data_IF_053580132887
#
_entry.id   IF_053580132887
#
_cell.length_a   1.000
_cell.length_b   1.000
_cell.length_c   1.000
_cell.angle_alpha   90.00
_cell.angle_beta   90.00
_cell.angle_gamma   90.00
#
_symmetry.space_group_name_H-M   'P 1'
#
loop_
_entity.id
_entity.type
_entity.pdbx_description
1 polymer ?
#
# COMPACT_ATOMS: atom_id res chain seq x y z
N UNK A 1 -35.41 -53.30 35.82
CA UNK A 1 -34.11 -52.72 35.82
C UNK A 1 -34.03 -51.52 34.94
N UNK A 2 -33.27 -50.20 35.52
CA UNK A 2 -33.24 -49.16 35.10
C UNK A 2 -31.90 -48.96 34.33
N UNK A 3 -31.84 -48.70 32.77
CA UNK A 3 -30.49 -48.58 32.25
C UNK A 3 -31.12 -46.97 31.67
N UNK A 4 -30.54 -46.10 32.22
CA UNK A 4 -30.35 -44.55 31.56
C UNK A 4 -29.10 -44.33 30.46
N UNK A 5 -29.22 -44.01 29.10
CA UNK A 5 -28.13 -44.02 28.56
C UNK A 5 -27.82 -42.56 28.38
N UNK A 6 -27.06 -42.41 29.13
CA UNK A 6 -26.42 -40.81 29.05
C UNK A 6 -25.55 -40.32 27.28
N UNK A 7 -26.14 -39.46 27.04
CA UNK A 7 -25.37 -39.57 25.79
C UNK A 7 -24.71 -37.99 25.76
N UNK A 8 -23.60 -38.25 25.76
CA UNK A 8 -22.49 -36.97 25.95
C UNK A 8 -21.74 -36.73 24.26
N UNK A 9 -23.22 -35.56 24.02
CA UNK A 9 -22.68 -34.83 22.54
C UNK A 9 -21.53 -33.81 22.32
N UNK A 10 -20.27 -34.19 21.72
CA UNK A 10 -19.22 -33.63 21.87
C UNK A 10 -19.45 -32.26 20.61
N UNK A 11 -19.47 -31.21 21.65
CA UNK A 11 -19.64 -29.75 21.10
C UNK A 11 -17.92 -29.55 20.18
N UNK A 12 -17.95 -29.84 19.05
CA UNK A 12 -16.36 -29.09 18.71
C UNK A 12 -16.39 -27.66 18.44
N UNK A 13 -15.81 -26.76 19.34
CA UNK A 13 -15.77 -25.69 18.90
C UNK A 13 -14.46 -25.79 17.63
N UNK A 14 -15.14 -25.38 16.58
CA UNK A 14 -13.75 -24.93 15.68
C UNK A 14 -13.23 -23.55 15.72
N UNK A 15 -12.36 -23.56 16.86
CA UNK A 15 -11.82 -21.88 16.42
C UNK A 15 -11.37 -22.12 15.06
N UNK A 16 -11.98 -21.17 14.18
CA UNK A 16 -11.30 -20.21 13.26
C UNK A 16 -10.06 -19.15 13.57
N UNK A 17 -9.40 -19.63 13.66
CA UNK A 17 -8.05 -18.74 14.00
C UNK A 17 -8.00 -18.04 12.79
N UNK A 18 -8.41 -16.92 13.09
CA UNK A 18 -8.47 -15.48 11.93
C UNK A 18 -6.75 -15.50 11.82
N UNK A 19 -5.84 -16.03 10.62
CA UNK A 19 -4.45 -15.47 10.27
C UNK A 19 -4.58 -13.54 10.60
N UNK A 20 -4.11 -12.92 11.74
CA UNK A 20 -4.08 -11.40 10.91
C UNK A 20 -3.12 -11.53 10.38
N UNK A 21 -3.23 -11.57 8.85
CA UNK A 21 -2.10 -11.34 8.12
C UNK A 21 -1.73 -9.14 8.80
N UNK A 22 -0.16 -9.45 8.90
CA UNK A 22 0.17 -8.02 9.08
C UNK A 22 -0.06 -7.01 8.38
N UNK A 23 -0.74 -6.24 8.49
CA UNK A 23 -1.00 -5.25 7.79
C UNK A 23 -0.01 -4.15 7.03
N UNK A 24 0.67 -4.15 6.36
CA UNK A 24 1.92 -2.95 6.40
C UNK A 24 1.11 -1.84 6.69
N UNK A 25 2.20 -1.27 7.73
CA UNK A 25 1.92 0.23 8.63
C UNK A 25 2.50 1.32 7.84
N UNK A 26 1.68 2.25 7.55
CA UNK A 26 1.95 3.72 6.96
C UNK A 26 2.32 4.15 8.07
N UNK A 27 3.79 4.62 8.01
CA UNK A 27 4.57 5.47 9.03
C UNK A 27 4.86 6.94 8.85
N UNK A 28 4.53 7.92 9.67
CA UNK A 28 5.48 9.04 9.59
C UNK A 28 6.84 8.76 10.08
N UNK A 29 7.86 10.00 9.95
CA UNK A 29 9.14 9.80 10.21
C UNK A 29 9.47 9.64 11.51
N UNK A 30 8.47 9.79 12.41
CA UNK A 30 8.65 9.78 13.81
C UNK A 30 7.84 8.21 14.42
N UNK A 31 7.61 7.22 13.57
CA UNK A 31 7.27 5.95 13.44
C UNK A 31 5.85 5.97 14.29
N UNK A 32 4.91 7.18 13.73
CA UNK A 32 3.47 6.76 14.19
C UNK A 32 2.76 6.65 13.09
N UNK A 33 1.52 5.89 13.26
CA UNK A 33 0.97 6.02 11.82
C UNK A 33 0.52 6.99 11.01
N UNK A 34 0.56 7.24 9.52
CA UNK A 34 0.23 8.23 8.69
C UNK A 34 -1.82 8.61 9.01
N UNK A 35 -1.76 9.77 9.50
CA UNK A 35 -3.09 10.72 9.99
C UNK A 35 -3.77 11.31 8.63
N UNK A 36 -3.39 11.12 7.03
CA UNK A 36 -3.77 12.01 6.36
C UNK A 36 -4.27 10.96 5.37
N UNK A 37 -6.17 11.49 5.35
CA UNK A 37 -6.44 10.48 4.35
C UNK A 37 -7.24 10.88 3.03
N UNK A 38 -7.71 10.50 2.05
CA UNK A 38 -8.19 11.06 1.35
C UNK A 38 -8.73 12.35 0.88
N UNK A 39 -9.42 12.67 1.63
CA UNK A 39 -9.89 14.11 2.15
C UNK A 39 -8.63 14.88 2.15
N UNK A 40 -7.98 14.57 2.68
CA UNK A 40 -6.70 15.90 3.60
C UNK A 40 -5.66 15.78 2.29
N UNK A 41 -5.51 14.72 1.63
CA UNK A 41 -5.01 14.41 0.87
C UNK A 41 -5.52 16.13 -1.01
N UNK A 42 -6.73 15.83 -0.92
CA UNK A 42 -7.07 16.09 -2.06
C UNK A 42 -7.14 17.60 -1.35
N UNK A 43 -7.40 18.16 -0.22
CA UNK A 43 -7.21 19.79 -0.21
C UNK A 43 -5.96 19.92 -0.02
N UNK A 44 -4.55 19.49 0.26
CA UNK A 44 -3.32 19.29 -0.14
C UNK A 44 -3.11 19.73 -1.73
N UNK A 45 -3.93 18.99 -2.75
CA UNK A 45 -3.36 19.35 -4.14
C UNK A 45 -4.06 20.34 -4.26
N UNK A 46 -5.14 21.29 -3.57
CA UNK A 46 -5.73 22.25 -3.91
C UNK A 46 -4.95 23.96 -3.12
N UNK A 47 -4.04 23.41 -2.34
CA UNK A 47 -4.00 24.24 -1.19
C UNK A 47 -2.36 24.56 -1.29
N UNK A 48 -1.28 23.36 -1.66
CA UNK A 48 0.02 23.63 -1.51
C UNK A 48 1.05 23.83 -2.94
N UNK A 49 1.84 24.11 -3.06
CA UNK A 49 2.51 24.51 -4.23
C UNK A 49 3.88 23.94 -4.52
N UNK A 50 4.45 23.15 -5.07
CA UNK A 50 5.62 22.67 -5.85
C UNK A 50 6.64 21.92 -4.35
N UNK A 51 6.32 21.45 -3.67
CA UNK A 51 7.04 20.60 -2.44
C UNK A 51 6.50 19.38 -1.87
N UNK A 52 7.40 18.82 -1.23
CA UNK A 52 6.89 17.39 -0.12
C UNK A 52 6.13 17.97 0.80
N UNK A 53 4.70 17.68 1.09
CA UNK A 53 4.03 18.02 2.11
C UNK A 53 3.96 17.45 3.38
N UNK A 54 3.61 16.02 2.97
CA UNK A 54 3.78 15.21 4.17
C UNK A 54 3.52 14.23 3.62
N UNK A 55 3.36 12.16 4.53
CA UNK A 55 3.31 10.98 3.86
C UNK A 55 1.74 11.46 3.55
N UNK A 56 1.39 10.00 3.30
CA UNK A 56 0.00 9.86 2.22
C UNK A 56 -0.67 8.71 2.71
N UNK A 57 -1.27 8.25 3.21
CA UNK A 57 -2.14 6.55 3.08
C UNK A 57 -3.37 7.08 2.70
N UNK A 58 -3.98 6.65 1.03
CA UNK A 58 -4.97 7.15 0.60
C UNK A 58 -5.15 5.64 -0.48
N UNK A 59 -6.23 5.39 -0.32
CA UNK A 59 -7.31 4.36 -1.20
C UNK A 59 -7.77 4.89 -2.46
N UNK A 60 -7.54 4.05 -3.72
CA UNK A 60 -8.44 4.99 -4.77
C UNK A 60 -8.69 4.06 -5.60
N UNK A 61 -9.21 4.69 -7.10
CA UNK A 61 -9.41 3.00 -8.40
C UNK A 61 -8.42 3.66 -8.97
N UNK A 62 -7.42 3.23 -9.92
CA UNK A 62 -6.58 3.21 -10.99
C UNK A 62 -7.52 3.78 -12.29
N UNK A 63 -7.47 4.72 -12.66
CA UNK A 63 -7.88 5.51 -13.85
C UNK A 63 -7.76 5.70 -14.76
N UNK A 64 -6.24 5.59 -15.08
CA UNK A 64 -5.23 5.71 -16.19
C UNK A 64 -3.79 5.46 -15.79
N UNK A 65 -3.13 4.47 -16.76
CA UNK A 65 -1.56 4.04 -16.71
C UNK A 65 -1.17 4.92 -17.86
N UNK A 66 -0.18 5.48 -17.19
CA UNK A 66 0.94 6.12 -17.64
C UNK A 66 2.21 5.52 -18.74
N UNK A 67 3.06 5.72 -19.27
CA UNK A 67 4.69 5.39 -19.85
C UNK A 67 5.34 5.04 -19.14
N UNK A 68 5.57 4.05 -18.57
CA UNK A 68 7.03 3.56 -17.22
C UNK A 68 7.95 4.64 -17.80
N UNK A 69 8.45 5.13 -17.13
CA UNK A 69 9.61 6.38 -17.26
C UNK A 69 10.60 5.76 -16.22
N UNK A 70 12.22 5.76 -16.57
CA UNK A 70 13.25 5.47 -15.73
C UNK A 70 13.29 4.13 -15.02
N UNK A 71 12.30 3.11 -14.78
CA UNK A 71 12.46 1.69 -14.39
C UNK A 71 10.88 2.34 -12.98
N UNK A 72 10.38 3.24 -13.01
CA UNK A 72 9.45 3.43 -12.49
C UNK A 72 7.71 3.10 -13.07
N UNK A 73 6.62 2.28 -12.17
CA UNK A 73 5.12 2.19 -13.12
C UNK A 73 4.84 3.99 -12.52
N UNK A 74 3.65 4.50 -13.63
CA UNK A 74 3.75 5.55 -12.98
C UNK A 74 1.58 5.43 -13.61
N UNK A 75 0.82 6.15 -12.61
CA UNK A 75 -0.67 5.72 -12.88
C UNK A 75 -1.00 6.56 -11.87
N UNK A 76 -2.56 7.03 -12.42
CA UNK A 76 -3.50 7.77 -11.54
C UNK A 76 -4.13 7.36 -10.89
N UNK A 77 -4.88 7.70 -9.92
CA UNK A 77 -5.55 7.15 -8.82
C UNK A 77 -6.94 7.97 -8.71
N UNK A 78 -8.00 7.77 -8.70
CA UNK A 78 -9.43 8.36 -8.43
C UNK A 78 -9.18 8.08 -7.16
N UNK A 79 -9.83 9.04 -6.14
CA UNK A 79 -9.63 9.08 -4.39
C UNK A 79 -10.92 9.32 -3.90
N UNK A 80 -11.55 9.53 -4.88
CA UNK A 80 -13.31 9.83 -4.45
C UNK A 80 -14.31 9.19 -5.32
N UNK A 81 -13.80 8.70 -6.88
CA UNK A 81 -14.42 8.80 -7.02
C UNK A 81 -15.45 9.54 -8.37
N UNK A 82 -15.11 10.84 -8.46
CA UNK A 82 -15.50 11.74 -9.20
C UNK A 82 -14.93 12.21 -10.76
N UNK A 83 -13.57 11.38 -10.55
CA UNK A 83 -12.59 12.44 -11.92
C UNK A 83 -11.89 12.95 -11.65
N UNK A 84 -12.10 13.89 -10.90
CA UNK A 84 -11.60 15.53 -10.66
C UNK A 84 -10.23 14.92 -9.42
N UNK A 85 -9.04 15.37 -9.10
CA UNK A 85 -8.10 15.91 -8.50
C UNK A 85 -7.60 14.51 -8.02
N UNK A 86 -7.66 13.57 -9.65
CA UNK A 86 -6.68 12.29 -9.49
C UNK A 86 -5.22 12.59 -8.85
N UNK A 87 -4.39 11.70 -8.10
CA UNK A 87 -3.59 11.75 -8.01
C UNK A 87 -2.54 10.57 -8.72
N UNK A 88 -1.12 11.21 -9.49
CA UNK A 88 -0.45 10.25 -9.94
C UNK A 88 0.71 9.29 -8.66
N UNK A 89 0.93 8.00 -9.03
CA UNK A 89 1.49 7.42 -8.09
C UNK A 89 2.41 6.74 -8.65
N UNK A 90 3.74 7.02 -8.28
CA UNK A 90 5.39 6.06 -8.95
C UNK A 90 5.20 4.96 -7.89
N UNK A 91 5.93 4.01 -8.76
CA UNK A 91 5.70 2.73 -7.59
C UNK A 91 7.56 2.53 -8.45
N UNK A 92 8.24 2.18 -7.80
CA UNK A 92 9.81 1.88 -7.99
C UNK A 92 9.86 -0.17 -8.23
N UNK A 93 10.21 -0.09 -9.41
CA UNK A 93 10.10 -1.76 -9.82
C UNK A 93 11.22 -2.75 -9.06
N UNK A 94 12.80 -1.74 -8.60
CA UNK A 94 13.63 -1.96 -7.68
C UNK A 94 13.02 -2.81 -6.72
N UNK A 95 11.93 -2.24 -5.71
CA UNK A 95 11.28 -2.67 -4.87
C UNK A 95 10.51 -3.99 -4.97
N UNK A 96 10.59 -4.41 -6.02
CA UNK A 96 9.82 -5.70 -6.39
C UNK A 96 8.54 -5.56 -7.78
N UNK A 97 8.90 -6.73 -8.48
CA UNK A 97 7.74 -6.57 -9.56
C UNK A 97 6.39 -6.57 -9.09
N UNK A 98 5.62 -5.49 -9.61
CA UNK A 98 4.02 -5.64 -9.72
C UNK A 98 3.51 -6.47 -10.71
N UNK A 99 1.94 -6.79 -11.01
CA UNK A 99 1.07 -6.81 -11.71
C UNK A 99 0.98 -5.63 -12.28
N UNK A 100 0.63 -6.40 -14.02
CA UNK A 100 0.02 -5.27 -14.76
C UNK A 100 -1.24 -4.31 -14.46
N UNK A 101 -0.83 -2.54 -14.38
CA UNK A 101 -1.75 -1.56 -13.53
C UNK A 101 -2.61 -1.62 -14.65
N UNK A 102 -4.09 -1.37 -14.31
CA UNK A 102 -4.73 -1.45 -15.66
C UNK A 102 -5.97 -0.70 -14.90
N UNK A 103 -7.04 0.26 -15.70
CA UNK A 103 -7.93 1.07 -14.52
C UNK A 103 -9.25 -0.03 -14.38
N UNK A 104 -9.77 0.64 -13.18
CA UNK A 104 -10.76 -0.16 -12.40
C UNK A 104 -10.43 -0.53 -11.28
N UNK A 105 -9.28 -0.78 -11.16
CA UNK A 105 -8.20 -1.95 -9.67
C UNK A 105 -8.13 -1.11 -9.23
N UNK A 106 -8.54 -1.71 -7.42
CA UNK A 106 -8.61 -0.76 -6.55
C UNK A 106 -7.57 -0.68 -5.86
N UNK A 107 -6.64 0.46 -5.54
CA UNK A 107 -5.30 0.09 -4.85
C UNK A 107 -4.89 1.14 -3.52
N UNK A 108 -4.89 1.06 -2.51
CA UNK A 108 -4.23 1.46 -1.47
C UNK A 108 -2.76 1.88 -1.53
N UNK A 109 -2.21 3.22 -1.68
CA UNK A 109 -0.78 3.26 -1.10
C UNK A 109 -0.12 4.39 0.18
N UNK A 110 0.58 3.83 0.26
CA UNK A 110 1.64 4.72 1.07
C UNK A 110 2.83 5.24 0.58
N UNK A 111 3.00 6.97 1.12
CA UNK A 111 4.37 7.35 0.39
C UNK A 111 4.40 8.44 0.75
N UNK A 112 5.09 9.43 -0.20
CA UNK A 112 5.42 11.10 0.23
C UNK A 112 4.16 11.83 -0.82
N UNK A 113 3.54 12.70 -0.05
CA UNK A 113 3.04 13.45 -1.22
C UNK A 113 3.48 14.91 -1.55
N UNK A 114 3.93 14.92 -2.86
CA UNK A 114 4.37 15.99 -3.47
C UNK A 114 3.46 16.43 -4.44
N UNK A 115 2.93 18.20 -4.22
CA UNK A 115 2.27 18.42 -5.11
C UNK A 115 3.88 19.33 -6.11
N UNK A 116 3.39 18.53 -7.56
CA UNK A 116 4.67 18.77 -8.28
C UNK A 116 3.92 19.17 -10.08
N UNK A 117 4.19 20.22 -10.37
CA UNK A 117 3.60 21.22 -11.30
C UNK A 117 3.92 20.43 -12.97
N UNK A 118 5.11 19.43 -12.82
CA UNK A 118 5.51 18.85 -13.86
C UNK A 118 4.67 17.16 -13.91
N UNK A 119 3.69 16.75 -12.67
CA UNK A 119 2.97 15.75 -12.91
C UNK A 119 1.74 16.01 -13.73
N UNK A 120 1.67 15.35 -14.84
CA UNK A 120 0.11 15.48 -15.55
C UNK A 120 -1.24 15.28 -14.64
N UNK A 121 -1.24 15.48 -13.28
CA UNK A 121 -2.24 15.24 -12.30
C UNK A 121 -1.89 16.21 -10.92
N UNK A 122 -0.75 16.99 -11.44
CA UNK A 122 -0.29 17.97 -10.26
C UNK A 122 -0.01 17.67 -9.03
N UNK A 123 0.19 16.92 -8.86
CA UNK A 123 0.27 15.89 -7.36
C UNK A 123 0.73 14.51 -7.87
N UNK A 124 1.84 14.35 -6.78
CA UNK A 124 2.42 12.56 -6.69
C UNK A 124 2.47 12.22 -5.50
N UNK A 125 1.90 10.88 -5.38
CA UNK A 125 2.66 10.06 -4.00
C UNK A 125 4.18 9.45 -4.74
N UNK A 126 4.91 9.81 -4.10
CA UNK A 126 6.27 9.16 -4.56
C UNK A 126 6.77 8.44 -3.02
N UNK A 127 7.90 7.85 -3.08
CA UNK A 127 8.26 6.39 -1.90
C UNK A 127 7.83 5.68 -1.97
N UNK A 128 7.19 5.37 -3.35
CA UNK A 128 5.91 3.84 -2.49
C UNK A 128 6.75 2.71 -2.94
N UNK A 129 8.11 2.32 -1.88
CA UNK A 129 8.66 1.04 -1.64
C UNK A 129 9.27 1.03 -0.33
N UNK A 130 9.94 0.42 -0.30
CA UNK A 130 10.70 -0.03 0.93
C UNK A 130 11.56 0.47 0.78
N UNK A 131 12.55 1.29 2.40
CA UNK A 131 14.05 1.69 2.19
C UNK A 131 14.94 0.59 2.46
N UNK A 132 15.39 0.12 1.37
CA UNK A 132 16.03 -1.16 1.44
C UNK A 132 17.91 -0.65 1.78
N UNK A 133 17.97 1.05 2.06
CA UNK A 133 18.92 1.12 2.73
C UNK A 133 19.31 1.77 3.88
N UNK A 134 17.93 2.27 4.80
CA UNK A 134 17.72 2.80 5.93
C UNK A 134 18.16 3.62 5.47
N UNK A 135 17.67 4.60 4.85
CA UNK A 135 17.39 6.15 4.79
C UNK A 135 16.07 6.79 5.52
N UNK A 136 16.28 8.36 5.64
CA UNK A 136 15.69 8.72 6.78
C UNK A 136 14.12 8.33 6.91
N UNK A 137 13.60 8.19 5.71
CA UNK A 137 12.37 7.64 5.08
C UNK A 137 11.54 6.59 5.74
N UNK A 138 10.09 6.60 6.43
CA UNK A 138 9.59 5.30 6.50
C UNK A 138 9.55 4.18 5.14
N UNK A 139 9.22 3.24 5.03
CA UNK A 139 8.88 2.64 3.75
C UNK A 139 7.37 2.88 3.39
N UNK A 140 7.42 3.14 2.15
CA UNK A 140 5.93 3.02 1.39
C UNK A 140 5.44 1.95 0.83
N UNK A 141 4.27 1.42 0.12
CA UNK A 141 4.03 0.36 -0.27
C UNK A 141 2.90 0.51 -1.15
N UNK A 142 2.57 -0.14 -1.85
CA UNK A 142 1.28 -0.62 -2.78
C UNK A 142 0.68 -1.49 -2.11
N UNK A 143 -1.03 -1.52 -2.51
CA UNK A 143 -1.47 -2.74 -2.14
C UNK A 143 -2.66 -2.73 -3.36
N UNK A 144 -2.42 -3.81 -4.08
CA UNK A 144 -3.59 -3.96 -4.88
C UNK A 144 -4.37 -5.13 -4.93
N UNK A 145 -5.76 -5.27 -4.50
CA UNK A 145 -6.71 -6.27 -4.30
C UNK A 145 -6.36 -7.25 -2.88
N UNK A 146 -5.44 -6.60 -2.10
CA UNK A 146 -5.16 -6.30 -0.61
C UNK A 146 -3.70 -7.59 -1.03
N UNK A 147 -3.14 -7.39 -1.50
CA UNK A 147 -1.41 -7.61 -1.72
C UNK A 147 -0.86 -6.53 -1.70
N UNK A 148 0.03 -6.75 -0.60
CA UNK A 148 0.76 -5.97 -0.58
C UNK A 148 2.01 -6.06 -1.38
N UNK A 149 2.81 -4.25 -2.19
CA UNK A 149 4.16 -4.77 -2.64
C UNK A 149 4.66 -3.74 -2.16
N UNK A 150 6.45 -3.81 -2.49
CA UNK A 150 7.36 -2.82 -2.39
C UNK A 150 7.36 -2.58 -0.38
N UNK A 151 6.95 -3.15 0.55
CA UNK A 151 7.42 -3.31 1.84
C UNK A 151 8.06 -4.37 2.03
N UNK A 152 8.86 -3.82 3.66
CA UNK A 152 9.67 -5.16 4.40
C UNK A 152 9.24 -5.14 5.56
N UNK A 153 8.26 -5.97 6.02
CA UNK A 153 7.77 -6.04 7.30
C UNK A 153 9.03 -6.15 8.55
N UNK A 154 10.15 -6.44 7.81
CA UNK A 154 11.04 -6.83 8.73
C UNK A 154 12.12 -5.29 8.56
N UNK A 155 11.79 -4.48 9.03
CA UNK A 155 12.31 -2.76 9.22
C UNK A 155 13.19 -2.15 10.29
N UNK A 156 13.69 -3.64 11.09
CA UNK A 156 14.95 -3.92 11.86
C UNK A 156 15.99 -4.71 11.87
N UNK A 157 16.26 -5.29 10.96
CA UNK A 157 17.13 -6.41 10.09
C UNK A 157 18.19 -5.73 9.71
N UNK A 158 17.82 -5.09 8.77
CA UNK A 158 18.94 -4.57 7.58
C UNK A 158 18.77 -5.65 6.12
N UNK A 159 17.73 -6.30 6.46
CA UNK A 159 17.27 -7.08 4.99
C UNK A 159 16.67 -6.08 3.63
N UNK A 160 17.00 -6.68 2.70
CA UNK A 160 16.81 -5.91 1.45
C UNK A 160 15.22 -6.12 1.35
N UNK A 161 14.27 -5.18 0.97
CA UNK A 161 13.09 -5.06 0.65
C UNK A 161 12.44 -6.59 0.25
N UNK A 162 11.23 -7.50 0.85
CA UNK A 162 11.69 -8.79 0.09
C UNK A 162 11.12 -8.56 -1.27
N UNK A 163 12.12 -9.28 -2.16
CA UNK A 163 12.00 -9.47 -3.67
C UNK A 163 10.49 -11.13 -3.08
N UNK A 164 9.76 -11.00 -3.83
CA UNK A 164 8.58 -11.74 -3.94
C UNK A 164 9.53 -13.07 -4.26
N UNK A 165 10.12 -14.25 -3.32
CA UNK A 165 10.25 -14.87 -3.30
C UNK A 165 9.54 -16.14 -3.82
N UNK A 166 10.66 -16.48 -5.12
CA UNK A 166 10.22 -17.68 -6.33
C UNK A 166 9.33 -18.38 -5.49
N UNK A 167 8.19 -18.65 -5.78
CA UNK A 167 7.73 -19.74 -5.17
C UNK A 167 8.16 -21.57 -5.41
N UNK A 168 8.62 -21.51 -6.54
CA UNK A 168 9.91 -22.66 -6.99
C UNK A 168 10.74 -23.06 -5.78
N UNK A 169 11.28 -22.20 -4.39
CA UNK A 169 12.11 -22.20 -3.45
C UNK A 169 11.24 -23.01 -2.27
N UNK A 170 10.30 -23.39 -2.33
CA UNK A 170 9.23 -23.76 -0.80
C UNK A 170 9.07 -25.13 -1.25
N UNK A 171 9.84 -26.15 -1.93
CA UNK A 171 9.78 -27.82 -2.24
C UNK A 171 10.68 -28.15 -1.46
#
# INVERSE_FOLDING_TARGET
MKSALVLFSVLSFFQMQSTFAQQASCLEDNGKPVSATNTEVLNWLHSTNGRFTARAYVQGTVVKRYPDQTNHAHFAIDLNGDGVGDLEVIYQYDAGQIPGITPGMKVTTCGDYITAKNSPNGAIIHWVHCNSRGGSHPDGFLSIDGKVYGFSPIASSGEQCLRPVPTSLLL
#
